data_IF_887936730532
#
_entry.id   IF_887936730532
#
_cell.length_a   1.000
_cell.length_b   1.000
_cell.length_c   1.000
_cell.angle_alpha   90.00
_cell.angle_beta   90.00
_cell.angle_gamma   90.00
#
_symmetry.space_group_name_H-M   'P 1'
#
loop_
_entity.id
_entity.type
_entity.pdbx_description
1 polymer ?
#
# COMPACT_ATOMS: atom_id res chain seq x y z
N UNK A 1 7.29 11.02 9.08
CA UNK A 1 6.76 10.61 7.45
C UNK A 1 6.30 9.68 8.07
N UNK A 2 5.48 9.37 6.21
CA UNK A 2 5.00 7.66 5.76
C UNK A 2 5.67 7.02 5.24
N UNK A 3 6.33 5.95 5.62
CA UNK A 3 7.31 5.10 5.02
C UNK A 3 6.44 4.23 3.97
N UNK A 4 6.86 3.14 3.11
CA UNK A 4 5.92 2.58 2.26
C UNK A 4 7.05 1.41 1.83
N UNK A 5 6.84 0.19 1.93
CA UNK A 5 7.84 -0.99 1.51
C UNK A 5 7.09 -2.01 0.77
N UNK A 6 6.81 -1.99 -0.46
CA UNK A 6 6.56 -2.78 -1.46
C UNK A 6 7.09 -4.18 -0.82
N UNK A 7 5.73 -5.46 -0.64
CA UNK A 7 6.32 -7.02 -0.51
C UNK A 7 6.11 -7.17 -1.43
N UNK A 8 4.46 -7.62 -2.07
CA UNK A 8 4.30 -8.18 -3.42
C UNK A 8 3.28 -7.68 -3.96
N UNK A 9 3.49 -6.76 -5.07
CA UNK A 9 3.15 -6.04 -5.93
C UNK A 9 2.58 -6.34 -7.34
N UNK A 10 1.67 -6.26 -7.92
CA UNK A 10 1.47 -5.97 -9.40
C UNK A 10 1.03 -4.86 -9.43
N UNK A 11 1.21 -4.53 -11.28
CA UNK A 11 0.58 -3.12 -11.97
C UNK A 11 -1.07 -4.05 -12.36
N UNK A 12 -1.98 -3.28 -12.55
CA UNK A 12 -3.03 -2.85 -13.15
C UNK A 12 -3.18 -1.52 -13.94
N UNK A 13 -3.41 -1.92 -15.36
CA UNK A 13 -4.24 -0.76 -15.77
C UNK A 13 -5.56 -1.13 -16.05
N UNK A 14 -6.41 0.07 -15.61
CA UNK A 14 -7.70 0.29 -15.79
C UNK A 14 -8.39 1.27 -16.11
N UNK A 15 -9.57 1.32 -16.94
CA UNK A 15 -10.40 2.48 -17.67
C UNK A 15 -11.16 3.01 -16.66
N UNK A 16 -11.43 4.37 -16.87
CA UNK A 16 -12.25 5.19 -15.59
C UNK A 16 -12.80 6.48 -16.40
N UNK A 17 -13.85 6.29 -16.75
CA UNK A 17 -14.13 7.35 -17.61
C UNK A 17 -13.26 7.69 -18.66
N UNK A 18 -13.29 6.33 -19.80
CA UNK A 18 -12.22 7.07 -20.63
C UNK A 18 -11.06 7.02 -21.08
N UNK A 19 -10.85 7.14 -19.12
CA UNK A 19 -9.04 6.82 -19.01
C UNK A 19 -8.30 5.96 -18.24
N UNK A 20 -7.46 5.65 -19.14
CA UNK A 20 -6.31 4.75 -18.86
C UNK A 20 -5.44 5.09 -17.89
N UNK A 21 -6.08 4.18 -16.34
CA UNK A 21 -4.95 4.61 -15.37
C UNK A 21 -4.21 2.90 -14.35
N UNK A 22 -3.04 3.46 -14.86
CA UNK A 22 -2.35 2.29 -13.78
C UNK A 22 -2.08 2.44 -12.85
N UNK A 23 -2.79 1.42 -12.06
CA UNK A 23 -2.61 1.69 -10.41
C UNK A 23 -1.72 -0.05 -9.96
N UNK A 24 -1.86 0.03 -8.73
CA UNK A 24 -0.86 -1.35 -8.05
C UNK A 24 -1.75 -2.26 -7.20
N UNK A 25 -1.69 -3.15 -7.30
CA UNK A 25 -2.63 -3.95 -6.24
C UNK A 25 -1.20 -4.81 -5.62
N UNK A 26 -2.03 -5.68 -4.66
CA UNK A 26 -0.93 -6.33 -3.69
C UNK A 26 -0.54 -5.86 -1.85
N UNK A 27 0.17 -6.46 -1.41
CA UNK A 27 0.40 -6.29 -0.01
C UNK A 27 2.30 -5.42 0.07
N UNK A 28 1.83 -4.93 1.07
CA UNK A 28 3.04 -3.37 1.31
C UNK A 28 3.21 -3.35 3.06
N UNK A 29 4.81 -3.41 3.50
CA UNK A 29 4.52 -2.62 5.03
C UNK A 29 4.19 -1.47 4.81
N UNK A 30 3.64 -1.03 5.80
CA UNK A 30 3.53 0.76 6.51
C UNK A 30 4.42 1.22 7.65
N UNK A 31 4.99 2.41 7.86
CA UNK A 31 5.08 3.05 9.09
C UNK A 31 5.31 4.08 9.07
N UNK A 32 5.52 4.30 10.09
CA UNK A 32 5.17 6.01 10.26
C UNK A 32 4.65 6.51 11.18
N UNK A 33 3.97 7.69 11.82
CA UNK A 33 3.14 8.16 13.09
C UNK A 33 1.99 7.55 13.04
N UNK A 34 1.26 7.50 14.31
CA UNK A 34 0.04 6.58 14.17
C UNK A 34 -1.12 6.87 13.94
N UNK A 35 -0.89 8.24 14.18
CA UNK A 35 -2.17 9.45 13.55
C UNK A 35 -2.26 9.34 11.61
N UNK A 36 -1.18 9.32 11.01
CA UNK A 36 -0.70 9.17 9.66
C UNK A 36 -1.35 7.93 9.29
N UNK A 37 -0.92 6.97 9.79
CA UNK A 37 -1.24 5.38 9.98
C UNK A 37 -2.70 5.31 9.63
N UNK A 38 -3.49 6.11 10.60
CA UNK A 38 -5.19 6.17 10.66
C UNK A 38 -5.54 6.69 10.02
N UNK A 39 -4.78 8.02 9.45
CA UNK A 39 -5.93 8.50 8.17
C UNK A 39 -5.52 8.11 6.84
N UNK A 40 -4.63 7.13 6.29
CA UNK A 40 -3.89 6.97 4.98
C UNK A 40 -5.04 5.32 5.65
N UNK A 41 -5.31 4.68 6.62
CA UNK A 41 -6.63 3.41 6.60
C UNK A 41 -7.49 3.94 5.97
N UNK A 42 -8.21 4.93 7.03
CA UNK A 42 -9.80 5.54 6.88
C UNK A 42 -9.65 6.33 5.34
N UNK A 43 -8.84 7.12 4.75
CA UNK A 43 -9.01 7.90 3.67
C UNK A 43 -8.49 7.35 2.86
N UNK A 44 -7.83 5.80 2.42
CA UNK A 44 -7.21 5.26 1.44
C UNK A 44 -6.04 6.21 1.19
N UNK A 45 -4.96 5.16 0.50
CA UNK A 45 -3.88 5.62 -0.25
C UNK A 45 -3.67 6.30 -1.04
N UNK A 46 -2.65 7.40 -1.86
CA UNK A 46 -2.86 8.06 -2.63
C UNK A 46 -3.82 9.02 -3.17
N UNK A 47 -3.71 8.84 -4.90
CA UNK A 47 -4.67 9.44 -5.95
C UNK A 47 -5.84 8.86 -5.84
N UNK A 48 -6.96 9.84 -6.02
CA UNK A 48 -8.38 9.43 -6.28
C UNK A 48 -9.14 8.06 -5.18
N UNK A 49 -8.82 8.64 -4.08
CA UNK A 49 -9.79 7.56 -3.45
C UNK A 49 -11.60 7.76 -3.11
N UNK A 50 -11.67 8.55 -3.63
CA UNK A 50 -13.29 8.88 -4.01
C UNK A 50 -13.77 8.23 -4.99
N UNK A 51 -12.77 7.36 -6.07
CA UNK A 51 -13.35 7.15 -6.96
C UNK A 51 -12.96 5.28 -7.01
N UNK A 52 -12.63 4.90 -6.33
CA UNK A 52 -12.56 3.20 -5.41
C UNK A 52 -11.21 2.84 -5.24
N UNK A 53 -9.77 3.33 -5.57
CA UNK A 53 -8.47 3.29 -5.51
C UNK A 53 -7.93 3.94 -4.10
N UNK A 54 -6.89 3.31 -3.82
CA UNK A 54 -6.25 3.38 -2.23
C UNK A 54 -6.43 2.70 -1.10
N UNK A 55 -7.83 2.33 -1.29
CA UNK A 55 -8.86 1.83 0.07
C UNK A 55 -7.43 0.12 0.48
N UNK A 56 -7.27 0.15 1.41
CA UNK A 56 -6.76 -1.00 2.37
C UNK A 56 -6.76 -1.68 3.61
N UNK A 57 -6.58 -2.80 3.61
CA UNK A 57 -6.84 -3.92 4.69
C UNK A 57 -5.50 -3.62 5.59
N UNK A 58 -5.67 -3.84 7.12
CA UNK A 58 -4.66 -4.16 8.06
C UNK A 58 -4.65 -5.60 7.59
N UNK A 59 -3.76 -6.17 7.60
CA UNK A 59 -3.23 -7.83 7.64
C UNK A 59 -2.27 -7.99 8.70
N UNK A 60 -3.17 -8.53 9.93
CA UNK A 60 -2.58 -9.09 10.96
C UNK A 60 -1.18 -9.98 10.98
N UNK A 61 -0.21 -9.81 11.76
CA UNK A 61 1.18 -10.40 11.41
C UNK A 61 1.01 -11.74 12.10
N UNK A 62 0.99 -12.52 10.03
CA UNK A 62 1.30 -13.96 10.03
C UNK A 62 1.58 -14.22 10.85
N UNK A 63 1.61 -15.47 11.88
CA UNK A 63 2.39 -16.32 13.34
C UNK A 63 2.98 -17.13 11.87
N UNK A 64 4.66 -16.86 11.32
CA UNK A 64 5.19 -17.19 10.96
C UNK A 64 6.61 -16.91 9.87
N UNK A 65 6.25 -15.19 10.15
CA UNK A 65 6.57 -14.80 8.44
C UNK A 65 7.44 -13.06 9.16
N UNK A 66 8.14 -13.22 10.49
CA UNK A 66 9.39 -11.91 10.21
C UNK A 66 10.55 -12.43 9.65
N UNK A 67 10.98 -12.35 8.55
CA UNK A 67 12.00 -11.94 7.35
C UNK A 67 11.72 -10.77 7.05
N UNK A 68 12.27 -9.56 8.37
CA UNK A 68 13.39 -8.66 8.53
C UNK A 68 14.30 -8.57 6.93
N UNK A 69 13.99 -8.66 5.44
CA UNK A 69 15.53 -8.69 5.12
C UNK A 69 16.30 -7.15 5.05
N UNK A 70 17.18 -7.75 5.49
CA UNK A 70 18.21 -6.72 6.12
C UNK A 70 18.93 -5.89 4.39
N UNK A 71 18.93 -4.60 4.53
CA UNK A 71 19.65 -4.16 3.11
C UNK A 71 20.68 -5.06 3.09
N UNK A 72 21.47 -5.74 1.92
CA UNK A 72 22.44 -6.47 1.45
C UNK A 72 23.23 -5.17 0.77
N UNK A 73 24.12 -4.69 1.37
CA UNK A 73 25.28 -3.90 0.94
C UNK A 73 26.78 -4.21 1.10
N UNK A 74 27.71 -4.22 0.71
CA UNK A 74 28.63 -4.67 1.07
C UNK A 74 29.66 -3.08 1.37
#
# INVERSE_FOLDING_TARGET
ELQITPLRTRSRLLTLHGTHLRAYEGTFACEGPPKLLLFAYQAGLGERTGQGFGMVEFLPPQAGSVSAQKPKDP
#
